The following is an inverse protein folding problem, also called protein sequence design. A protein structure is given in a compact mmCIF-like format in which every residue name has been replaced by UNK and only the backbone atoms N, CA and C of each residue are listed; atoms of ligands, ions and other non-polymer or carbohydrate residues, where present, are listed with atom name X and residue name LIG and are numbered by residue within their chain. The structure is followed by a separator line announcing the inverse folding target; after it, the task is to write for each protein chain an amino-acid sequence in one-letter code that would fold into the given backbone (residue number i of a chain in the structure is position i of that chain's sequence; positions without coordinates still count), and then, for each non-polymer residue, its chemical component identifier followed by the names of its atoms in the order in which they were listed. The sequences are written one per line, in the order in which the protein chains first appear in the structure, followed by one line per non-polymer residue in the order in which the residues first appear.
data_IF_705100442835
#
_entry.id   IF_705100442835
#
_cell.length_a   1.000
_cell.length_b   1.000
_cell.length_c   1.000
_cell.angle_alpha   90.00
_cell.angle_beta   90.00
_cell.angle_gamma   90.00
#
_symmetry.space_group_name_H-M   'P 1'
#
loop_
_entity.id
_entity.type
_entity.pdbx_description
1 polymer ?
#
# COMPACT_ATOMS: atom_id res chain seq x y z
N UNK A 1 -7.14 21.48 9.19
CA UNK A 1 -6.21 22.19 8.31
C UNK A 1 -4.07 21.87 9.14
N UNK A 2 -3.71 21.00 8.20
CA UNK A 2 -2.29 21.18 9.17
C UNK A 2 -2.13 22.41 9.32
N UNK A 3 -1.70 22.92 10.45
CA UNK A 3 -1.10 24.09 10.76
C UNK A 3 0.49 24.18 10.77
N UNK A 4 0.60 24.27 9.25
CA UNK A 4 2.21 24.37 8.74
C UNK A 4 2.14 25.58 9.60
N UNK A 5 3.45 26.43 10.44
CA UNK A 5 3.79 27.66 10.57
C UNK A 5 5.12 27.43 9.94
N UNK A 6 6.12 28.27 8.97
CA UNK A 6 6.94 28.60 8.26
C UNK A 6 8.04 29.25 9.55
N UNK A 7 8.97 27.92 8.99
CA UNK A 7 10.51 28.70 10.20
C UNK A 7 10.92 29.67 9.80
N UNK A 8 11.31 30.59 10.39
CA UNK A 8 11.98 31.87 10.33
C UNK A 8 13.28 31.26 9.59
N UNK A 9 14.65 31.87 9.06
CA UNK A 9 15.63 31.69 8.07
C UNK A 9 16.83 30.90 8.81
N UNK A 10 16.50 31.07 9.89
CA UNK A 10 17.91 30.37 10.86
C UNK A 10 17.61 28.81 10.97
N UNK A 11 16.10 29.07 11.89
CA UNK A 11 15.80 27.50 11.87
C UNK A 11 15.38 27.04 10.66
N UNK A 12 14.99 27.31 9.29
CA UNK A 12 14.53 26.65 8.00
C UNK A 12 16.55 26.51 7.53
N UNK A 13 17.43 26.86 7.70
CA UNK A 13 18.56 25.71 7.46
C UNK A 13 19.18 24.98 8.57
N UNK A 14 18.87 25.34 9.51
CA UNK A 14 19.31 24.21 10.50
C UNK A 14 17.97 22.75 10.04
N UNK A 15 17.14 23.03 9.78
CA UNK A 15 16.24 22.01 9.49
C UNK A 15 16.70 21.19 8.21
N UNK A 16 16.62 21.96 7.12
CA UNK A 16 17.54 21.52 6.08
C UNK A 16 18.76 20.31 6.10
N UNK A 17 19.89 21.33 6.76
CA UNK A 17 20.75 20.59 7.20
C UNK A 17 20.48 18.93 8.34
N UNK A 18 19.37 18.98 8.77
CA UNK A 18 18.80 17.93 9.51
C UNK A 18 18.31 16.48 8.42
N UNK A 19 17.91 17.06 7.33
CA UNK A 19 17.53 16.13 6.31
C UNK A 19 18.71 15.82 5.32
N UNK A 20 18.71 14.58 4.99
CA UNK A 20 20.07 14.01 4.32
C UNK A 20 20.01 14.85 3.23
N UNK A 21 20.91 15.33 2.34
CA UNK A 21 20.94 15.52 0.80
C UNK A 21 20.35 15.34 -0.11
N UNK A 22 20.38 13.60 0.30
CA UNK A 22 19.61 12.25 -1.08
C UNK A 22 18.40 12.71 -0.78
N UNK A 23 18.14 12.98 0.51
CA UNK A 23 15.96 12.71 0.03
C UNK A 23 15.80 14.42 0.03
N UNK A 24 16.49 14.97 0.36
CA UNK A 24 16.00 16.81 0.03
C UNK A 24 16.07 17.29 -1.41
N UNK A 25 17.27 16.62 -1.98
CA UNK A 25 17.68 16.96 -3.29
C UNK A 25 16.15 17.13 -4.58
N UNK A 26 15.68 15.47 -4.92
CA UNK A 26 14.75 15.94 -5.26
C UNK A 26 13.42 16.92 -5.24
N UNK A 27 13.34 17.54 -4.17
CA UNK A 27 12.53 18.53 -3.76
C UNK A 27 12.84 19.71 -3.86
N UNK A 28 14.28 19.96 -3.71
CA UNK A 28 14.87 21.07 -4.01
C UNK A 28 15.20 21.30 -5.57
N UNK A 29 14.93 20.12 -6.34
CA UNK A 29 15.24 20.58 -7.59
C UNK A 29 13.48 21.03 -8.27
N UNK A 30 12.69 19.89 -7.53
CA UNK A 30 11.21 20.93 -7.81
C UNK A 30 10.96 22.07 -7.72
N UNK A 31 11.30 22.48 -6.82
CA UNK A 31 11.36 23.86 -5.96
C UNK A 31 12.34 24.77 -6.59
N UNK A 32 12.83 24.68 -7.87
CA UNK A 32 13.91 25.51 -8.32
C UNK A 32 14.56 26.39 -7.00
N UNK A 33 15.14 25.53 -6.37
CA UNK A 33 16.31 25.60 -5.47
C UNK A 33 15.74 26.60 -4.13
N UNK A 34 14.45 27.30 -4.51
CA UNK A 34 13.28 27.57 -3.16
C UNK A 34 13.56 26.33 -2.47
N UNK A 35 14.06 26.97 -1.06
CA UNK A 35 14.69 25.97 0.30
C UNK A 35 13.19 25.74 1.24
N UNK A 36 12.39 26.66 1.35
CA UNK A 36 10.86 26.70 1.89
C UNK A 36 9.87 25.98 1.18
N UNK A 37 10.16 26.81 -0.43
CA UNK A 37 8.89 25.60 -1.05
C UNK A 37 9.59 23.83 -0.99
N UNK A 38 10.81 23.56 -0.92
CA UNK A 38 11.37 22.51 -0.63
C UNK A 38 10.53 21.87 0.18
N UNK A 39 10.97 22.39 1.53
CA UNK A 39 10.30 22.08 2.81
C UNK A 39 8.71 21.82 3.10
N UNK A 40 7.91 22.69 2.24
CA UNK A 40 6.61 22.33 2.02
C UNK A 40 6.24 21.17 1.05
N UNK A 41 6.90 21.61 0.46
CA UNK A 41 6.79 19.63 -0.40
C UNK A 41 7.20 18.76 0.08
N UNK A 42 8.40 18.77 1.18
CA UNK A 42 8.74 17.35 1.37
C UNK A 42 7.59 17.14 2.83
N UNK A 43 7.07 18.13 3.42
CA UNK A 43 6.38 17.77 4.60
C UNK A 43 4.87 17.04 4.02
N UNK A 44 4.47 18.03 2.63
CA UNK A 44 3.08 17.56 2.16
C UNK A 44 3.30 15.97 1.74
N UNK A 45 4.45 15.62 1.01
CA UNK A 45 4.99 14.48 0.49
C UNK A 45 4.45 13.28 1.66
N UNK A 46 5.12 13.79 2.68
CA UNK A 46 5.23 12.65 4.45
C UNK A 46 3.90 12.97 4.49
N UNK A 47 3.10 13.55 4.71
CA UNK A 47 1.33 13.65 4.80
C UNK A 47 0.86 12.62 4.15
N UNK A 48 0.35 13.14 2.72
CA UNK A 48 0.44 11.84 2.22
C UNK A 48 0.41 10.48 2.42
N UNK A 49 2.22 10.01 2.30
CA UNK A 49 2.60 8.90 2.74
C UNK A 49 1.60 8.51 4.13
N UNK A 50 1.92 9.25 5.05
CA UNK A 50 0.61 8.68 6.10
C UNK A 50 -0.69 8.72 6.19
N UNK A 51 -1.14 9.41 5.11
CA UNK A 51 -2.68 9.30 5.15
C UNK A 51 -2.54 8.07 4.39
N UNK A 52 -2.03 7.45 2.91
CA UNK A 52 -1.93 6.38 2.15
C UNK A 52 -1.66 5.12 3.20
N UNK A 53 -1.19 5.38 4.25
CA UNK A 53 -0.36 4.14 4.64
C UNK A 53 -1.41 3.55 5.69
N UNK A 54 -2.77 4.17 6.24
CA UNK A 54 -3.91 3.57 6.86
C UNK A 54 -4.89 2.52 5.32
N UNK A 55 -5.08 3.49 4.41
CA UNK A 55 -5.79 2.66 3.36
C UNK A 55 -4.86 1.30 3.01
N UNK A 56 -3.97 1.33 2.72
CA UNK A 56 -3.29 0.27 2.37
C UNK A 56 -2.89 -0.71 2.78
N UNK A 57 -2.90 -0.71 4.57
CA UNK A 57 -3.10 -1.25 5.65
C UNK A 57 -4.25 -1.94 5.50
N UNK A 58 -4.88 -1.91 5.43
CA UNK A 58 -6.41 -2.55 5.43
C UNK A 58 -6.49 -3.40 4.12
N UNK A 59 -5.86 -2.76 3.00
CA UNK A 59 -5.81 -4.25 1.67
C UNK A 59 -5.10 -5.24 2.45
N UNK A 60 -3.83 -4.86 3.16
CA UNK A 60 -2.61 -5.98 3.55
C UNK A 60 -3.57 -6.57 4.21
N UNK A 61 -3.82 -6.13 5.66
CA UNK A 61 -4.75 -6.85 6.75
C UNK A 61 -5.89 -7.98 6.28
N UNK A 62 -6.45 -7.19 4.89
CA UNK A 62 -8.23 -8.04 4.20
C UNK A 62 -7.32 -9.27 3.56
N UNK A 63 -6.13 -9.30 2.43
CA UNK A 63 -5.36 -10.59 2.43
C UNK A 63 -4.79 -11.19 3.11
N UNK A 64 -3.86 -10.62 4.37
CA UNK A 64 -3.54 -11.29 5.07
C UNK A 64 -4.80 -12.46 6.61
N UNK A 65 -5.62 -11.79 6.73
CA UNK A 65 -6.99 -12.42 6.68
C UNK A 65 -7.55 -13.83 6.12
N UNK A 66 -7.14 -13.65 4.43
CA UNK A 66 -7.95 -14.62 4.16
C UNK A 66 -6.30 -15.51 3.69
N UNK A 67 -5.23 -14.95 3.70
CA UNK A 67 -4.26 -16.28 3.83
C UNK A 67 -4.19 -16.94 5.13
N UNK A 68 -4.39 -16.81 6.49
CA UNK A 68 -4.61 -17.71 7.25
C UNK A 68 -5.41 -18.59 7.00
N UNK A 69 -7.17 -18.12 6.75
CA UNK A 69 -7.92 -19.48 6.28
C UNK A 69 -7.74 -19.87 5.44
N UNK A 70 -6.88 -19.95 4.37
CA UNK A 70 -6.34 -20.73 3.40
C UNK A 70 -5.62 -21.44 3.75
N UNK A 71 -4.29 -21.50 4.45
CA UNK A 71 -3.36 -21.93 4.90
C UNK A 71 -4.08 -22.89 6.55
N UNK A 72 -5.19 -22.45 7.19
CA UNK A 72 -5.18 -23.79 7.75
C UNK A 72 -6.31 -24.59 7.07
N UNK A 73 -6.95 -24.61 5.80
CA UNK A 73 -7.78 -25.42 4.81
C UNK A 73 -6.82 -26.08 4.51
N UNK A 74 -6.05 -25.57 4.36
CA UNK A 74 -4.70 -26.15 3.63
C UNK A 74 -3.60 -27.40 3.95
N UNK A 75 -3.86 -27.03 5.80
CA UNK A 75 -3.37 -28.04 6.82
C UNK A 75 -4.00 -29.04 7.24
N UNK A 76 -5.21 -28.74 7.18
CA UNK A 76 -6.67 -29.23 7.55
C UNK A 76 -6.72 -30.63 6.00
N UNK A 77 -6.55 -30.42 5.27
CA UNK A 77 -6.27 -31.12 3.75
C UNK A 77 -5.36 -32.06 4.03
N UNK A 78 -4.06 -31.50 4.57
CA UNK A 78 -3.08 -32.25 4.64
C UNK A 78 -2.95 -33.41 5.91
N UNK A 79 -3.30 -32.86 6.64
CA UNK A 79 -3.61 -33.76 7.83
C UNK A 79 -4.53 -35.21 7.41
N UNK A 80 -5.58 -34.56 7.08
CA UNK A 80 -6.73 -35.68 6.37
C UNK A 80 -5.71 -36.35 5.55
N UNK A 81 -4.46 -35.96 4.70
CA UNK A 81 -4.24 -37.00 3.32
C UNK A 81 -3.03 -37.77 4.17
N UNK A 82 -2.42 -37.52 5.16
CA UNK A 82 -1.80 -38.91 6.03
C UNK A 82 0.38 -38.95 5.48
N UNK A 83 -0.07 -37.67 5.09
CA UNK A 83 1.73 -37.06 4.13
C UNK A 83 2.48 -36.24 4.93
N UNK A 84 3.14 -36.49 5.16
CA UNK A 84 4.44 -35.58 6.12
C UNK A 84 4.63 -34.29 5.95
N UNK A 85 4.77 -33.33 6.86
CA UNK A 85 4.67 -32.31 6.75
C UNK A 85 6.30 -31.94 7.20
N UNK A 86 6.88 -31.30 6.28
CA UNK A 86 8.18 -30.53 6.47
C UNK A 86 8.12 -29.30 6.60
N UNK A 87 9.21 -28.33 7.50
CA UNK A 87 9.03 -26.69 7.94
C UNK A 87 9.49 -25.83 6.38
N UNK A 88 10.28 -26.92 5.96
CA UNK A 88 10.87 -26.03 4.67
C UNK A 88 10.03 -25.46 3.18
N UNK A 89 8.62 -26.27 3.98
CA UNK A 89 7.02 -25.96 2.97
C UNK A 89 6.34 -24.95 3.28
N UNK A 90 6.51 -24.28 4.74
CA UNK A 90 5.77 -23.87 5.35
C UNK A 90 6.56 -22.41 5.37
N UNK A 91 7.52 -22.31 5.30
CA UNK A 91 8.93 -20.99 5.75
C UNK A 91 8.80 -20.25 4.58
N UNK A 92 8.48 -20.79 2.96
CA UNK A 92 8.77 -20.67 2.01
C UNK A 92 7.37 -19.87 1.57
N UNK A 93 6.68 -19.86 2.36
CA UNK A 93 5.39 -19.42 2.24
C UNK A 93 4.44 -17.77 2.83
N UNK A 94 5.62 -17.46 3.62
CA UNK A 94 5.47 -16.36 4.59
C UNK A 94 6.15 -14.93 4.31
N UNK A 95 6.91 -14.91 3.14
CA UNK A 95 7.39 -13.77 3.08
C UNK A 95 6.84 -12.44 2.19
N UNK A 96 6.89 -11.15 2.26
CA UNK A 96 6.08 -10.50 1.74
C UNK A 96 6.30 -10.35 0.06
N UNK A 97 7.25 -10.62 -0.31
CA UNK A 97 7.90 -11.16 -1.91
C UNK A 97 7.18 -12.15 -2.15
N UNK A 98 7.00 -13.26 -1.84
CA UNK A 98 6.18 -14.58 -1.87
C UNK A 98 4.89 -13.94 -2.43
N UNK A 99 4.23 -13.31 -1.64
CA UNK A 99 2.82 -13.08 -2.25
C UNK A 99 2.60 -12.22 -3.51
N UNK A 100 3.53 -11.08 -4.36
CA UNK A 100 3.27 -11.21 -5.40
C UNK A 100 3.43 -12.20 -6.26
N UNK A 101 4.43 -13.29 -6.03
CA UNK A 101 4.95 -14.83 -6.81
C UNK A 101 3.44 -15.54 -6.71
N UNK A 102 2.92 -15.35 -5.81
CA UNK A 102 1.80 -15.93 -5.66
C UNK A 102 0.40 -16.00 -6.29
N UNK A 103 0.17 -14.61 -6.64
CA UNK A 103 -0.21 -14.22 -7.68
C UNK A 103 0.03 -14.97 -9.03
N UNK A 104 1.32 -15.00 -8.90
CA UNK A 104 1.96 -15.88 -10.55
C UNK A 104 1.19 -16.80 -10.85
N UNK A 105 1.12 -17.15 -12.38
CA UNK A 105 0.88 -18.07 -13.25
C UNK A 105 1.76 -19.57 -12.34
N UNK A 106 3.03 -19.48 -12.13
CA UNK A 106 3.63 -20.43 -11.16
C UNK A 106 3.46 -21.19 -9.67
N UNK A 107 2.31 -21.05 -9.12
CA UNK A 107 1.41 -20.71 -7.78
C UNK A 107 0.06 -21.60 -8.03
N UNK A 108 -0.27 -21.95 -9.27
CA UNK A 108 -1.70 -21.80 -10.10
C UNK A 108 -2.87 -22.63 -9.28
N UNK A 109 -2.80 -23.49 -8.50
CA UNK A 109 -3.66 -24.41 -8.32
C UNK A 109 -4.05 -24.94 -6.70
N UNK A 110 -3.41 -24.81 -6.14
CA UNK A 110 -3.60 -25.21 -4.78
C UNK A 110 -3.92 -24.15 -3.62
N UNK A 111 -3.61 -22.83 -4.01
CA UNK A 111 -3.63 -21.63 -2.98
C UNK A 111 -5.34 -21.04 -2.87
N UNK A 112 -5.58 -20.65 -4.09
CA UNK A 112 -6.50 -20.46 -4.82
C UNK A 112 -8.07 -20.99 -4.39
N UNK A 113 -8.00 -21.33 -2.80
CA UNK A 113 -9.54 -21.64 -2.52
C UNK A 113 -10.84 -20.94 -3.44
N UNK A 114 -11.93 -21.73 -3.09
CA UNK A 114 -13.08 -21.67 -3.66
C UNK A 114 -13.73 -20.34 -2.98
N UNK A 115 -13.10 -19.96 -1.82
CA UNK A 115 -13.54 -19.01 -1.22
C UNK A 115 -12.89 -17.29 -1.29
N UNK A 116 -11.72 -17.43 -2.21
CA UNK A 116 -11.18 -16.10 -2.31
C UNK A 116 -11.74 -15.84 -4.03
N UNK A 117 -11.92 -16.72 -4.51
CA UNK A 117 -12.83 -16.54 -5.45
C UNK A 117 -14.58 -16.35 -5.66
N UNK A 118 -14.92 -16.77 -4.56
CA UNK A 118 -16.38 -16.11 -3.97
C UNK A 118 -16.46 -14.75 -4.08
N UNK A 119 -15.78 -14.17 -2.73
CA UNK A 119 -15.34 -12.75 -1.99
C UNK A 119 -15.13 -11.51 -3.36
N UNK A 120 -14.43 -12.08 -4.23
CA UNK A 120 -13.88 -11.29 -5.25
C UNK A 120 -15.61 -11.49 -7.11
N UNK A 121 -16.13 -12.42 -6.80
CA UNK A 121 -17.32 -12.71 -7.50
C UNK A 121 -18.22 -12.13 -7.45
N UNK A 122 -18.97 -11.74 -5.76
CA UNK A 122 -19.98 -10.95 -5.21
C UNK A 122 -19.72 -9.94 -5.08
N UNK A 123 -18.48 -8.98 -5.05
CA UNK A 123 -17.81 -7.77 -5.18
C UNK A 123 -17.84 -6.99 -6.87
N UNK A 124 -17.25 -7.86 -7.78
CA UNK A 124 -17.01 -7.47 -9.31
C UNK A 124 -18.10 -8.42 -10.15
N UNK A 125 -18.93 -9.19 -10.13
CA UNK A 125 -19.96 -10.11 -10.38
C UNK A 125 -19.03 -11.50 -11.94
N UNK A 126 -17.48 -10.84 -11.96
CA UNK A 126 -17.01 -11.90 -12.60
C UNK A 126 -15.37 -11.90 -11.90
N UNK A 127 -14.58 -12.78 -11.23
CA UNK A 127 -13.52 -13.16 -10.81
C UNK A 127 -12.24 -12.84 -11.82
N UNK A 128 -11.62 -11.98 -12.22
CA UNK A 128 -10.63 -11.64 -12.99
C UNK A 128 -9.52 -11.42 -11.55
N UNK A 129 -9.04 -12.88 -11.87
CA UNK A 129 -7.25 -12.87 -11.30
C UNK A 129 -6.02 -11.95 -11.54
N UNK A 130 -6.22 -11.57 -12.63
CA UNK A 130 -5.12 -11.20 -13.87
C UNK A 130 -4.93 -9.45 -12.93
N UNK A 131 -6.39 -9.24 -13.28
CA UNK A 131 -6.56 -7.98 -13.07
C UNK A 131 -6.16 -7.40 -11.41
N UNK A 132 -6.72 -8.35 -10.41
CA UNK A 132 -6.63 -8.47 -9.23
C UNK A 132 -5.03 -8.50 -8.83
N UNK A 133 -4.37 -8.99 -8.94
CA UNK A 133 -2.85 -9.15 -9.23
C UNK A 133 -2.80 -7.95 -10.02
N UNK A 134 -2.78 -7.48 -10.91
CA UNK A 134 -2.37 -5.81 -11.44
C UNK A 134 -2.39 -5.00 -10.41
N UNK A 135 -3.57 -4.73 -9.94
CA UNK A 135 -3.67 -3.64 -8.99
C UNK A 135 -3.01 -4.11 -7.47
N UNK A 136 -3.17 -5.39 -6.71
CA UNK A 136 -2.36 -5.33 -5.27
C UNK A 136 -0.65 -5.04 -6.31
N UNK A 137 -0.10 -5.37 -6.76
CA UNK A 137 1.45 -5.13 -7.96
C UNK A 137 1.40 -3.86 -7.38
N UNK A 138 0.40 -2.68 -7.67
CA UNK A 138 0.92 -1.16 -8.11
C UNK A 138 0.62 -0.85 -6.81
N UNK A 139 -0.47 -1.27 -6.42
CA UNK A 139 -0.20 -0.91 -4.73
C UNK A 139 0.47 -1.14 -3.82
N UNK A 140 1.83 -2.36 -3.56
CA UNK A 140 2.86 -3.07 -3.55
C UNK A 140 3.82 -1.82 -4.21
N UNK A 141 4.03 -2.04 -4.93
CA UNK A 141 4.76 -0.56 -5.65
C UNK A 141 4.82 0.56 -4.92
N UNK A 142 3.09 1.31 -4.80
CA UNK A 142 3.21 2.62 -3.86
C UNK A 142 3.61 2.30 -2.37
N UNK A 143 3.16 1.66 -1.50
CA UNK A 143 3.72 1.02 -0.08
C UNK A 143 5.48 0.99 -0.38
N UNK A 144 5.97 0.47 -1.38
CA UNK A 144 7.42 0.60 -1.10
C UNK A 144 8.14 1.48 -1.16
N UNK A 145 7.64 2.46 -2.11
CA UNK A 145 7.94 3.91 -2.29
C UNK A 145 7.81 4.78 -0.80
N UNK A 146 5.90 4.69 -0.41
CA UNK A 146 6.07 5.48 1.15
C UNK A 146 7.31 4.80 2.11
N UNK A 147 7.31 3.50 2.32
CA UNK A 147 8.12 2.83 3.00
C UNK A 147 9.91 3.54 3.31
N UNK A 148 9.94 3.78 1.75
CA UNK A 148 11.76 4.55 1.24
C UNK A 148 11.16 6.01 1.74
N UNK A 149 10.31 6.59 1.58
CA UNK A 149 10.00 7.81 1.53
C UNK A 149 10.74 9.00 0.33
N UNK A 150 9.96 7.54 -0.34
CA UNK A 150 10.46 8.54 -1.84
C UNK A 150 8.97 9.86 -2.17
N UNK A 151 9.33 10.34 -3.50
CA UNK A 151 7.94 11.38 -3.42
C UNK A 151 7.54 10.77 -4.47
N UNK A 152 6.06 10.40 -3.65
CA UNK A 152 5.06 10.46 -4.08
C UNK A 152 4.11 11.66 -4.92
N UNK A 153 4.23 12.61 -4.59
CA UNK A 153 3.20 13.50 -4.83
C UNK A 153 3.38 14.23 -6.78
N UNK A 154 4.84 13.34 -7.06
CA UNK A 154 4.71 13.60 -8.74
C UNK A 154 4.24 12.65 -9.63
N UNK A 155 3.33 11.37 -8.47
CA UNK A 155 2.65 10.56 -9.07
C UNK A 155 1.05 10.91 -9.23
N UNK A 156 0.24 10.19 -10.43
CA UNK A 156 -1.27 10.18 -9.96
C UNK A 156 -2.10 9.80 -8.81
N UNK A 157 -2.21 10.93 -8.19
CA UNK A 157 -2.31 10.42 -6.68
C UNK A 157 -3.77 10.15 -6.31
N UNK A 158 -4.72 10.78 -7.63
CA UNK A 158 -6.29 10.57 -7.60
C UNK A 158 -6.34 8.62 -8.19
N UNK A 159 -5.38 7.99 -8.66
CA UNK A 159 -5.35 7.10 -9.49
C UNK A 159 -5.16 5.83 -8.12
N UNK A 160 -3.64 6.34 -7.56
CA UNK A 160 -3.47 5.67 -6.21
C UNK A 160 -4.42 5.27 -5.39
N UNK A 161 -5.27 6.46 -4.76
CA UNK A 161 -6.51 6.68 -3.87
C UNK A 161 -7.24 5.76 -4.31
N UNK A 162 -7.81 6.03 -5.81
CA UNK A 162 -8.95 5.12 -6.43
C UNK A 162 -8.69 3.32 -6.30
N UNK A 163 -7.60 3.36 -7.05
CA UNK A 163 -7.02 2.21 -6.71
C UNK A 163 -6.84 1.64 -5.79
N UNK A 164 -6.53 1.85 -4.83
CA UNK A 164 -6.45 1.31 -3.09
C UNK A 164 -8.06 0.93 -2.64
N UNK A 165 -8.83 2.66 -2.61
CA UNK A 165 -10.00 1.95 -2.26
C UNK A 165 -10.61 1.14 -2.93
N UNK A 166 -10.52 1.01 -4.23
CA UNK A 166 -11.09 -0.37 -5.12
C UNK A 166 -10.88 -1.47 -4.90
N UNK A 167 -9.83 -1.91 -4.50
CA UNK A 167 -9.08 -2.89 -3.94
C UNK A 167 -9.51 -3.06 -2.59
N UNK A 168 -9.73 -2.68 -1.73
CA UNK A 168 -10.14 -2.61 -0.76
C UNK A 168 -11.89 -3.26 -0.73
N UNK A 169 -12.51 -2.45 -1.54
CA UNK A 169 -14.08 -2.85 -1.54
C UNK A 169 -14.06 -4.05 -2.22
N UNK A 170 -13.12 -4.68 -2.89
CA UNK A 170 -12.82 -6.08 -3.57
C UNK A 170 -13.13 -7.01 -2.61
N UNK A 171 -12.06 -6.65 -1.59
CA UNK A 171 -11.83 -7.74 -0.70
C UNK A 171 -12.95 -7.70 0.27
N UNK A 172 -13.06 -6.15 1.07
CA UNK A 172 -14.17 -6.45 2.02
C UNK A 172 -14.95 -4.93 1.87
N UNK A 173 -15.70 -4.98 1.61
CA UNK A 173 -17.31 -3.57 1.58
C UNK A 173 -16.50 -2.60 2.97
N UNK A 174 -17.33 -3.13 3.77
CA UNK A 174 -16.97 -2.44 5.09
C UNK A 174 -16.05 -2.12 5.54
N UNK A 175 -14.90 -2.94 5.47
CA UNK A 175 -13.72 -1.96 6.10
C UNK A 175 -13.68 -1.35 4.91
N UNK A 176 -13.84 -1.21 3.42
CA UNK A 176 -13.27 0.34 2.58
C UNK A 176 -14.29 1.27 3.08
N UNK A 177 -15.75 0.84 3.38
CA UNK A 177 -16.17 1.90 3.72
C UNK A 177 -16.12 2.86 5.29
N UNK A 178 -15.36 1.93 6.05
CA UNK A 178 -14.92 2.69 7.09
C UNK A 178 -13.24 3.03 7.03
N UNK A 179 -12.80 2.79 6.33
CA UNK A 179 -11.03 3.20 5.99
C UNK A 179 -11.40 4.47 5.09
N UNK A 180 -12.24 4.55 4.30
CA UNK A 180 -13.30 5.76 3.29
C UNK A 180 -13.15 7.00 4.44
N UNK A 181 -13.69 6.80 5.79
CA UNK A 181 -14.21 7.85 6.87
C UNK A 181 -12.91 8.24 7.49
N UNK A 182 -11.75 7.50 7.85
CA UNK A 182 -10.44 8.11 8.37
C UNK A 182 -9.66 8.55 7.46
N UNK A 183 -9.94 8.42 5.79
CA UNK A 183 -9.01 8.33 4.99
C UNK A 183 -8.80 10.07 4.79
N UNK A 184 -7.59 11.24 5.05
CA UNK A 184 -7.50 12.31 4.34
C UNK A 184 -6.79 12.49 3.02
N UNK A 185 -6.57 11.85 2.33
CA UNK A 185 -5.57 11.64 0.95
C UNK A 185 -6.14 12.48 -0.08
N UNK A 186 -8.16 12.63 0.38
CA UNK A 186 -8.11 13.64 -0.85
C UNK A 186 -8.31 14.71 -0.35
N UNK A 187 -8.39 14.56 0.37
CA UNK A 187 -7.72 16.68 1.21
C UNK A 187 -6.70 16.91 1.19
N UNK A 188 -5.69 16.05 1.29
CA UNK A 188 -4.02 16.37 1.35
C UNK A 188 -4.31 17.00 -0.04
N UNK A 189 -4.52 16.10 -1.20
CA UNK A 189 -4.85 16.30 -2.65
C UNK A 189 -4.99 17.97 -2.89
N UNK A 190 -5.87 17.97 -2.51
CA UNK A 190 -6.39 19.50 -2.94
C UNK A 190 -5.76 20.75 -1.76
N UNK A 191 -4.92 20.16 -0.80
CA UNK A 191 -3.81 20.98 -0.02
C UNK A 191 -2.06 21.39 -0.63
N UNK A 192 -1.99 20.88 -2.26
CA UNK A 192 -0.87 21.01 -2.78
C UNK A 192 -0.36 22.25 -2.65
N UNK A 193 1.08 22.73 -1.77
CA UNK A 193 1.57 23.44 -1.46
C UNK A 193 2.33 24.42 -2.97
N UNK A 194 1.79 25.62 -3.16
CA UNK A 194 2.24 26.62 -4.33
C UNK A 194 3.65 26.54 -4.42
#
# INVERSE_FOLDING_TARGET
MIRYEEPDEDNLNQIIQSISEGRLSKYLYVAAQDKQRALKLYMWNTLLCEAFYIIIQTVEEAIESERLRDLEITIQRIMNSNKQINNRRIVAGLSFGFWSAMLGDRYNQYIWSKHFVNIFTESTGKFDRKKLRQEITKIVALRNKISHHEPIFQDNLHEHYSRVMKTNYWLCPPTADWAKKLCRVPMLIRQKPK
#
